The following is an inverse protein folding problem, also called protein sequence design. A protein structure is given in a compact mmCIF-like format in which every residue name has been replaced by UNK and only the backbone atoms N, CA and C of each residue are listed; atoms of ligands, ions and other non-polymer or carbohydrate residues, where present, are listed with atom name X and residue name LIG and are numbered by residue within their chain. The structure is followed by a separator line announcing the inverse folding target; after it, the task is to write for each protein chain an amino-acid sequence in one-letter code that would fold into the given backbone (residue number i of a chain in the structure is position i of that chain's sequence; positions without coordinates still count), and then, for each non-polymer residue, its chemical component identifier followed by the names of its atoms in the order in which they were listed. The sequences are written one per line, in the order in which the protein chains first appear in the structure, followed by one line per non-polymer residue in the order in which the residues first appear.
data_IF_668144236839
#
_entry.id   IF_668144236839
#
_cell.length_a   1.000
_cell.length_b   1.000
_cell.length_c   1.000
_cell.angle_alpha   90.00
_cell.angle_beta   90.00
_cell.angle_gamma   90.00
#
_symmetry.space_group_name_H-M   'P 1'
#
loop_
_entity.id
_entity.type
_entity.pdbx_description
1 polymer ?
#
# COMPACT_ATOMS: atom_id res chain seq x y z
N UNK A 1 16.92 26.56 -62.53
CA UNK A 1 16.46 25.45 -61.42
C UNK A 1 17.29 25.30 -60.24
N UNK A 2 16.82 25.70 -59.41
CA UNK A 2 17.45 25.28 -57.68
C UNK A 2 16.66 24.29 -57.00
N UNK A 3 17.14 23.24 -56.61
CA UNK A 3 16.02 22.09 -55.65
C UNK A 3 16.48 22.76 -54.26
N UNK A 4 15.42 23.25 -54.03
CA UNK A 4 15.35 23.05 -52.29
C UNK A 4 14.95 21.79 -51.61
N UNK A 5 16.50 21.40 -51.11
CA UNK A 5 16.07 20.40 -50.85
C UNK A 5 15.12 20.09 -49.09
N UNK A 6 14.07 19.98 -48.81
CA UNK A 6 13.65 20.43 -47.18
C UNK A 6 13.60 18.93 -46.40
N UNK A 7 14.90 19.26 -45.34
CA UNK A 7 15.13 17.91 -44.80
C UNK A 7 13.75 17.99 -43.13
N UNK A 8 13.14 16.94 -43.26
CA UNK A 8 12.31 16.59 -42.48
C UNK A 8 13.05 16.03 -41.22
N UNK A 9 13.10 16.82 -39.92
CA UNK A 9 13.33 16.35 -38.62
C UNK A 9 11.97 15.86 -38.17
N UNK A 10 12.20 14.64 -38.28
CA UNK A 10 11.12 13.58 -37.32
C UNK A 10 11.91 13.84 -36.24
N UNK A 11 11.07 14.39 -35.05
CA UNK A 11 11.03 14.42 -33.98
C UNK A 11 10.54 12.79 -33.53
N UNK A 12 11.14 11.81 -33.17
CA UNK A 12 10.05 11.01 -32.40
C UNK A 12 10.23 11.02 -30.77
N UNK A 13 8.50 11.32 -30.73
CA UNK A 13 8.52 11.52 -29.03
C UNK A 13 8.55 10.29 -28.64
N UNK A 14 8.53 9.80 -27.53
CA UNK A 14 7.90 8.61 -26.52
C UNK A 14 9.03 7.07 -26.55
N UNK A 15 9.92 7.44 -25.82
CA UNK A 15 10.85 6.35 -25.18
C UNK A 15 9.52 5.87 -24.36
N UNK A 16 8.99 4.57 -24.41
CA UNK A 16 8.60 3.96 -23.51
C UNK A 16 9.89 3.04 -22.84
N UNK A 17 10.11 4.03 -21.67
CA UNK A 17 11.05 3.77 -20.37
C UNK A 17 9.93 3.07 -19.92
N UNK A 18 10.50 1.21 -19.37
CA UNK A 18 9.60 0.78 -18.99
C UNK A 18 10.14 0.92 -17.01
N UNK A 19 9.23 2.44 -16.60
CA UNK A 19 9.64 2.52 -15.22
C UNK A 19 9.95 1.32 -14.16
N UNK A 20 10.90 1.73 -13.68
CA UNK A 20 11.15 1.04 -12.58
C UNK A 20 10.28 0.88 -11.34
N UNK A 21 9.37 0.90 -11.19
CA UNK A 21 8.44 1.09 -10.30
C UNK A 21 9.38 1.79 -8.74
N UNK A 22 8.35 2.55 -8.27
CA UNK A 22 9.24 3.23 -7.64
C UNK A 22 8.71 3.12 -5.83
N UNK A 23 9.49 3.56 -5.05
CA UNK A 23 8.76 3.12 -3.88
C UNK A 23 8.08 4.70 -3.45
N UNK A 24 6.93 4.22 -2.98
CA UNK A 24 6.07 5.65 -2.68
C UNK A 24 6.53 5.77 -1.52
N UNK A 25 5.94 5.02 -0.63
CA UNK A 25 6.04 5.37 0.87
C UNK A 25 6.58 4.02 1.54
N UNK A 26 7.41 4.53 2.74
CA UNK A 26 7.68 3.23 4.14
C UNK A 26 7.45 3.78 5.09
N UNK A 27 6.73 2.48 5.96
CA UNK A 27 6.55 2.96 7.40
C UNK A 27 7.97 1.79 7.62
N UNK A 28 8.03 1.88 8.62
CA UNK A 28 8.80 0.79 9.71
C UNK A 28 8.39 0.71 11.38
N UNK A 29 8.17 -0.36 11.89
CA UNK A 29 7.88 -0.13 13.26
C UNK A 29 9.16 -0.35 13.84
N UNK A 30 9.18 0.24 14.98
CA UNK A 30 10.41 1.11 16.12
C UNK A 30 10.03 1.08 17.12
N UNK A 31 11.12 0.80 18.17
CA UNK A 31 10.86 0.91 19.25
C UNK A 31 10.53 2.41 19.96
N UNK A 32 10.88 3.08 19.46
CA UNK A 32 10.79 4.92 19.36
C UNK A 32 9.25 5.48 18.48
N UNK A 33 8.29 4.46 18.31
CA UNK A 33 7.40 4.93 17.52
C UNK A 33 6.23 4.76 18.31
N UNK A 34 4.85 5.66 18.87
CA UNK A 34 3.79 5.54 19.04
C UNK A 34 2.88 4.62 18.29
N UNK A 35 2.19 3.34 18.74
CA UNK A 35 1.84 2.21 18.48
C UNK A 35 0.64 2.41 17.57
N UNK A 36 -0.01 3.60 17.96
CA UNK A 36 -1.47 3.74 17.19
C UNK A 36 -1.07 4.86 16.19
N UNK A 37 0.38 5.05 15.96
CA UNK A 37 0.51 6.38 15.09
C UNK A 37 2.00 6.31 14.22
N UNK A 38 2.10 5.61 13.62
CA UNK A 38 3.49 5.79 12.65
C UNK A 38 4.07 6.38 11.43
N UNK A 39 4.56 7.35 11.59
CA UNK A 39 4.62 8.46 10.76
C UNK A 39 5.77 7.65 9.28
N UNK A 40 5.39 7.91 8.20
CA UNK A 40 6.61 7.17 7.19
C UNK A 40 8.07 7.33 7.50
N UNK A 41 8.98 6.42 7.69
CA UNK A 41 9.64 6.93 7.74
C UNK A 41 10.80 7.13 6.33
N UNK A 42 10.31 6.70 5.24
CA UNK A 42 10.75 7.10 3.89
C UNK A 42 9.07 7.45 3.20
N UNK A 43 9.49 8.65 1.72
CA UNK A 43 8.48 8.77 1.06
C UNK A 43 9.16 9.68 -0.49
N UNK A 44 8.49 8.77 -1.30
CA UNK A 44 9.37 9.92 -2.84
C UNK A 44 8.58 11.43 -2.52
N UNK A 45 9.69 12.15 -2.84
CA UNK A 45 10.06 13.90 -2.93
C UNK A 45 8.65 14.33 -3.93
N UNK A 46 7.72 14.03 -4.35
CA UNK A 46 6.64 14.13 -5.25
C UNK A 46 5.49 13.57 -4.44
N UNK A 47 5.28 13.02 -3.55
CA UNK A 47 4.18 13.08 -2.87
C UNK A 47 4.06 12.84 -0.59
N UNK A 48 3.08 13.39 -0.29
CA UNK A 48 2.68 13.46 0.93
C UNK A 48 1.79 12.09 1.68
N UNK A 49 3.04 11.17 2.23
CA UNK A 49 2.68 10.37 3.12
C UNK A 49 1.96 10.49 4.31
N UNK A 50 0.57 10.17 5.07
CA UNK A 50 0.04 10.91 6.35
C UNK A 50 1.23 9.80 6.98
N UNK A 51 0.70 10.09 8.49
CA UNK A 51 0.89 8.80 9.55
C UNK A 51 -0.04 7.96 9.31
N UNK A 52 0.55 6.92 9.46
CA UNK A 52 -0.15 5.22 9.51
C UNK A 52 -0.66 5.17 10.91
N UNK A 53 -2.04 4.96 11.19
CA UNK A 53 -3.00 4.91 12.13
C UNK A 53 -3.16 3.44 12.52
N UNK A 54 -3.89 3.10 13.67
CA UNK A 54 -4.57 1.77 14.23
C UNK A 54 -6.39 2.80 14.42
N UNK A 55 -7.11 2.21 13.42
CA UNK A 55 -8.71 2.63 13.63
C UNK A 55 -9.26 1.60 14.45
N UNK A 56 -9.93 1.41 16.04
CA UNK A 56 -10.66 0.16 16.22
C UNK A 56 -11.93 0.73 15.86
N UNK A 57 -12.96 0.04 14.96
CA UNK A 57 -13.99 0.33 14.71
C UNK A 57 -15.23 -0.51 15.43
N UNK A 58 -15.08 -1.62 15.48
CA UNK A 58 -16.05 -3.20 16.06
C UNK A 58 -16.15 -2.92 17.43
N UNK A 59 -15.73 -2.41 17.77
CA UNK A 59 -15.73 -1.98 19.89
C UNK A 59 -15.54 -2.93 20.72
N UNK A 60 -14.91 -3.84 20.39
CA UNK A 60 -14.37 -5.30 20.93
C UNK A 60 -13.11 -5.73 21.23
N UNK A 61 -12.78 -5.79 21.92
CA UNK A 61 -11.33 -6.77 22.56
C UNK A 61 -10.60 -6.81 21.04
N UNK A 62 -9.30 -5.57 20.28
CA UNK A 62 -9.02 -5.59 19.74
C UNK A 62 -7.90 -4.28 19.01
N UNK A 63 -7.63 -3.18 20.57
CA UNK A 63 -6.42 -2.40 19.69
C UNK A 63 -5.01 -3.13 19.80
N UNK A 64 -4.25 -2.12 19.56
CA UNK A 64 -2.89 -2.87 19.54
C UNK A 64 -2.50 -2.69 20.98
N UNK A 65 -2.46 -4.15 21.59
CA UNK A 65 -1.98 -4.40 22.95
C UNK A 65 -0.71 -4.60 22.75
N UNK A 66 0.23 -3.14 22.67
CA UNK A 66 2.01 -3.73 23.64
C UNK A 66 1.11 -4.05 25.08
N UNK A 67 1.32 -5.10 25.25
CA UNK A 67 1.23 -5.74 26.53
C UNK A 67 2.61 -6.68 26.90
N UNK A 68 3.37 -5.75 25.57
CA UNK A 68 4.97 -6.24 25.78
C UNK A 68 5.60 -7.40 24.43
N UNK A 69 5.22 -6.67 23.28
CA UNK A 69 5.96 -7.26 21.86
C UNK A 69 7.23 -6.68 21.87
N UNK A 70 8.00 -6.65 22.45
CA UNK A 70 10.04 -6.57 22.12
C UNK A 70 10.10 -7.99 23.49
N UNK A 71 9.65 -8.10 24.28
CA UNK A 71 9.76 -9.06 25.38
C UNK A 71 8.78 -10.03 25.43
N UNK A 72 7.91 -10.78 24.89
CA UNK A 72 7.23 -11.95 25.09
C UNK A 72 8.48 -13.25 25.03
N UNK A 73 8.45 -13.75 26.49
CA UNK A 73 9.06 -15.07 26.94
C UNK A 73 9.13 -16.18 25.82
N UNK A 74 8.78 -16.16 24.82
CA UNK A 74 8.72 -16.72 23.59
C UNK A 74 9.71 -17.58 23.46
N UNK A 75 10.49 -18.17 24.69
CA UNK A 75 11.59 -19.26 24.61
C UNK A 75 13.00 -18.99 23.57
N UNK A 76 12.95 -18.10 22.79
CA UNK A 76 13.98 -17.82 21.84
C UNK A 76 14.37 -16.71 21.26
N UNK A 77 15.72 -16.34 21.26
CA UNK A 77 16.25 -14.86 21.31
C UNK A 77 15.76 -13.58 19.86
N UNK A 78 15.19 -12.98 20.02
CA UNK A 78 15.27 -12.01 19.26
C UNK A 78 14.36 -10.34 18.99
N UNK A 79 14.62 -9.59 19.46
CA UNK A 79 13.86 -8.27 19.25
C UNK A 79 13.64 -8.09 17.85
N UNK A 80 12.55 -8.04 18.13
CA UNK A 80 11.64 -7.34 16.32
C UNK A 80 10.25 -6.57 16.81
N UNK A 81 10.61 -5.41 16.20
CA UNK A 81 9.28 -4.73 16.28
C UNK A 81 8.07 -4.92 15.15
N UNK A 82 7.12 -4.96 15.58
CA UNK A 82 6.45 -5.29 14.82
C UNK A 82 4.33 -5.06 14.97
N UNK A 83 3.85 -4.31 13.95
CA UNK A 83 2.55 -4.24 14.34
C UNK A 83 1.24 -5.77 14.42
N UNK A 84 0.74 -5.17 15.50
CA UNK A 84 -0.38 -6.25 15.29
C UNK A 84 -1.74 -5.81 15.81
N UNK A 85 -2.84 -6.60 15.40
CA UNK A 85 -3.88 -6.04 15.60
C UNK A 85 -4.59 -7.41 16.29
N UNK A 86 -5.29 -7.58 17.23
CA UNK A 86 -6.07 -8.91 17.96
C UNK A 86 -7.05 -8.99 16.74
N UNK A 87 -7.08 -9.54 15.88
CA UNK A 87 -7.90 -10.70 15.03
C UNK A 87 -9.05 -10.42 14.82
N UNK A 88 -9.13 -8.98 14.18
CA UNK A 88 -10.12 -8.65 14.12
C UNK A 88 -11.37 -9.17 13.33
N UNK A 89 -11.06 -10.41 12.10
CA UNK A 89 -11.84 -11.58 11.71
C UNK A 89 -11.51 -12.74 11.85
N UNK A 90 -12.39 -13.23 12.23
CA UNK A 90 -11.94 -15.63 12.59
C UNK A 90 -12.17 -16.04 11.08
N UNK A 91 -13.40 -15.13 10.33
CA UNK A 91 -13.63 -16.34 9.35
C UNK A 91 -12.86 -16.13 7.71
N UNK A 92 -12.52 -17.43 7.18
CA UNK A 92 -11.77 -17.12 5.61
C UNK A 92 -12.96 -17.51 4.78
N UNK A 93 -14.37 -17.42 5.47
CA UNK A 93 -15.57 -18.17 4.23
C UNK A 93 -16.21 -16.87 3.48
N UNK A 94 -15.66 -15.60 3.87
CA UNK A 94 -15.99 -14.31 2.97
C UNK A 94 -14.77 -13.77 2.95
N UNK A 95 -14.88 -13.20 1.63
CA UNK A 95 -14.15 -11.65 1.71
C UNK A 95 -15.82 -10.75 2.13
N UNK A 96 -16.06 -10.64 3.35
CA UNK A 96 -16.92 -9.21 3.77
C UNK A 96 -17.36 -8.50 2.07
N UNK A 97 -16.18 -8.60 1.40
CA UNK A 97 -16.11 -6.94 0.34
C UNK A 97 -15.93 -5.88 1.09
N UNK A 98 -15.86 -5.03 0.09
CA UNK A 98 -15.50 -3.77 0.46
C UNK A 98 -16.32 -2.67 1.74
N UNK A 99 -17.53 -3.30 1.78
CA UNK A 99 -18.18 -3.49 3.24
C UNK A 99 -17.38 -3.20 4.03
N UNK A 100 -16.24 -4.37 4.46
CA UNK A 100 -15.44 -4.50 5.98
C UNK A 100 -14.79 -3.50 6.15
N UNK A 101 -14.16 -2.72 5.31
CA UNK A 101 -13.11 -1.61 4.78
C UNK A 101 -13.40 -0.39 6.03
N UNK A 102 -14.91 -0.34 5.86
CA UNK A 102 -15.48 0.60 6.80
C UNK A 102 -15.92 0.17 8.02
N UNK A 103 -15.79 -1.64 8.21
CA UNK A 103 -16.62 -1.89 9.63
C UNK A 103 -15.83 -2.88 10.68
N UNK A 104 -14.64 -2.87 10.52
CA UNK A 104 -13.59 -4.13 11.15
C UNK A 104 -12.65 -3.03 11.42
N UNK A 105 -11.62 -3.34 12.15
CA UNK A 105 -10.72 -2.81 13.07
C UNK A 105 -9.32 -2.67 11.67
N UNK A 106 -8.91 -1.53 11.74
CA UNK A 106 -7.15 -1.78 10.34
C UNK A 106 -5.99 -0.48 11.12
N UNK A 107 -4.92 -1.21 10.48
CA UNK A 107 -3.98 0.24 10.19
C UNK A 107 -4.31 0.62 8.95
N UNK A 108 -4.83 1.92 8.96
CA UNK A 108 -4.63 2.72 7.46
C UNK A 108 -3.73 3.64 7.50
N UNK A 109 -3.27 4.62 5.87
CA UNK A 109 -2.72 4.95 6.13
C UNK A 109 -2.97 5.88 4.45
N UNK A 110 -2.61 7.07 4.08
CA UNK A 110 -3.13 7.84 2.78
C UNK A 110 -1.93 8.49 2.40
N UNK A 111 -1.47 8.25 0.56
CA UNK A 111 -0.50 8.63 0.27
C UNK A 111 -1.08 9.81 -0.57
N UNK A 112 -0.74 10.73 -0.62
CA UNK A 112 -0.99 11.97 -1.47
C UNK A 112 -0.65 12.54 -2.68
N UNK A 113 -0.66 12.49 -4.01
CA UNK A 113 0.72 13.04 -5.01
C UNK A 113 0.27 14.82 -5.21
N UNK A 114 1.44 15.33 -5.58
CA UNK A 114 1.58 16.59 -5.67
C UNK A 114 0.62 16.71 -6.97
N UNK A 115 0.36 18.44 -6.90
CA UNK A 115 -0.11 18.83 -8.13
C UNK A 115 0.27 18.89 -9.33
N UNK A 116 -0.11 18.56 -10.66
CA UNK A 116 0.55 17.72 -12.09
C UNK A 116 1.03 16.55 -12.06
N UNK A 117 0.18 15.71 -10.99
CA UNK A 117 0.67 14.46 -11.23
C UNK A 117 0.09 13.14 -10.95
N UNK A 118 -0.07 11.97 -11.11
CA UNK A 118 -1.13 10.99 -10.54
C UNK A 118 -0.08 9.95 -10.29
N UNK A 119 -0.66 9.20 -9.17
CA UNK A 119 -0.36 7.59 -8.75
C UNK A 119 -0.92 6.89 -9.62
N UNK A 120 -0.02 5.76 -10.22
CA UNK A 120 -0.31 4.47 -10.20
C UNK A 120 0.36 3.48 -9.41
N UNK A 121 -0.38 2.80 -9.10
CA UNK A 121 0.07 2.09 -7.24
C UNK A 121 -0.04 0.42 -7.89
N UNK A 122 1.12 -0.14 -7.61
CA UNK A 122 0.87 -1.43 -8.03
C UNK A 122 1.41 -2.40 -7.31
N UNK A 123 2.31 -2.47 -6.21
CA UNK A 123 2.27 -3.29 -5.33
C UNK A 123 2.36 -2.43 -3.10
N UNK A 124 1.65 -3.73 -2.58
CA UNK A 124 2.18 -3.51 -1.35
C UNK A 124 2.69 -4.15 -0.42
N UNK A 125 4.09 -3.89 -0.33
CA UNK A 125 5.21 -5.07 0.24
C UNK A 125 4.89 -4.96 1.67
N UNK A 126 5.28 -5.64 2.75
CA UNK A 126 5.48 -5.96 3.64
C UNK A 126 6.44 -7.09 4.71
N UNK A 127 6.95 -6.96 5.59
CA UNK A 127 7.45 -8.35 5.98
C UNK A 127 6.56 -8.94 7.20
N UNK A 128 6.37 -9.87 8.02
CA UNK A 128 5.59 -11.00 8.35
C UNK A 128 5.72 -11.81 10.18
N UNK A 129 5.33 -11.67 10.70
CA UNK A 129 5.12 -12.24 11.93
C UNK A 129 4.26 -12.96 12.33
N UNK A 130 4.80 -14.20 12.85
CA UNK A 130 3.76 -15.13 13.71
C UNK A 130 4.34 -15.71 14.86
N UNK A 131 3.43 -15.77 16.27
CA UNK A 131 3.78 -16.27 17.32
C UNK A 131 2.72 -17.08 17.94
N UNK A 132 2.91 -17.59 18.94
CA UNK A 132 1.52 -18.53 19.58
C UNK A 132 2.21 -18.28 21.00
N UNK A 133 0.95 -18.33 22.11
CA UNK A 133 1.06 -18.53 23.45
C UNK A 133 0.27 -19.41 24.53
N UNK A 134 -0.36 -19.66 23.80
CA UNK A 134 -1.44 -20.34 24.66
C UNK A 134 -1.54 -22.30 24.21
N UNK A 135 -0.79 -22.70 23.29
CA UNK A 135 -0.39 -24.06 22.67
C UNK A 135 -0.26 -24.09 21.38
N UNK A 136 0.14 -25.12 20.91
CA UNK A 136 0.45 -25.64 19.50
C UNK A 136 -0.59 -25.60 18.73
N UNK A 137 -0.90 -24.98 17.82
CA UNK A 137 -1.35 -24.89 16.67
C UNK A 137 -0.80 -25.83 15.18
N UNK A 138 -1.54 -26.42 14.88
CA UNK A 138 -1.36 -27.27 13.10
C UNK A 138 -2.28 -26.49 12.55
N UNK A 139 -1.71 -26.49 10.94
CA UNK A 139 -2.44 -26.08 10.00
C UNK A 139 -2.88 -24.51 10.11
N UNK A 140 -2.31 -23.59 10.90
CA UNK A 140 -2.81 -22.30 11.11
C UNK A 140 -3.01 -21.55 10.38
N UNK A 141 -4.51 -21.19 9.85
CA UNK A 141 -3.66 -20.01 8.24
C UNK A 141 -4.06 -18.88 8.97
N UNK A 142 -3.39 -17.74 8.34
CA UNK A 142 -3.32 -16.00 9.03
C UNK A 142 -2.89 -15.48 7.69
N UNK A 143 -3.23 -14.59 7.48
CA UNK A 143 -3.47 -13.45 6.40
C UNK A 143 -3.80 -12.08 6.64
N UNK A 144 -3.99 -11.24 5.20
CA UNK A 144 -3.44 -10.01 5.16
C UNK A 144 -4.33 -9.93 4.23
N UNK A 145 -5.07 -8.32 4.49
CA UNK A 145 -5.96 -8.02 3.46
C UNK A 145 -5.46 -6.53 3.47
N UNK A 146 -5.45 -5.90 2.61
CA UNK A 146 -5.46 -4.11 1.78
C UNK A 146 -7.03 -3.93 1.24
N UNK A 147 -7.28 -2.92 1.44
CA UNK A 147 -8.44 -2.70 1.08
C UNK A 147 -7.90 -0.99 -0.21
N UNK A 148 -8.04 -0.30 -0.92
CA UNK A 148 -7.93 0.92 -1.32
C UNK A 148 -9.03 1.84 -1.90
N UNK A 149 -8.76 3.41 -1.57
CA UNK A 149 -10.45 3.43 -1.98
C UNK A 149 -9.03 4.93 -2.84
N UNK A 150 -9.44 5.13 -4.19
CA UNK A 150 -8.88 6.35 -4.84
C UNK A 150 -9.28 7.47 -5.08
N UNK A 151 -8.87 8.45 -4.67
CA UNK A 151 -9.46 9.70 -4.86
C UNK A 151 -10.83 10.04 -3.62
N UNK A 152 -10.76 9.36 -3.17
CA UNK A 152 -11.77 9.22 -2.28
C UNK A 152 -13.25 8.54 -2.44
N UNK A 153 -12.93 7.82 -3.62
CA UNK A 153 -13.99 6.58 -3.93
C UNK A 153 -14.39 5.82 -3.36
N UNK A 154 -15.15 4.67 -3.64
CA UNK A 154 -15.58 3.68 -3.01
C UNK A 154 -14.45 2.49 -2.80
N UNK A 155 -14.31 2.30 -1.54
CA UNK A 155 -13.14 0.86 -0.78
C UNK A 155 -13.71 0.06 -1.86
N UNK A 156 -12.31 -0.57 -2.43
CA UNK A 156 -11.84 -1.67 -3.01
C UNK A 156 -11.01 -2.94 -2.41
N UNK A 157 -11.58 -4.13 -2.36
CA UNK A 157 -10.75 -5.02 -1.87
C UNK A 157 -9.59 -5.29 -3.06
N UNK A 158 -8.18 -5.39 -2.92
CA UNK A 158 -6.92 -4.81 -3.72
C UNK A 158 -6.15 -6.46 -3.44
N UNK A 159 -6.16 -7.29 -2.86
CA UNK A 159 -5.68 -8.41 -2.86
C UNK A 159 -5.37 -9.37 -1.37
N UNK A 160 -5.61 -10.21 -0.85
CA UNK A 160 -5.13 -11.07 -0.06
C UNK A 160 -4.54 -11.75 0.08
N UNK A 161 -3.13 -12.11 0.97
CA UNK A 161 -2.16 -13.04 1.25
C UNK A 161 -2.71 -13.58 2.16
N UNK A 162 -2.08 -15.27 2.46
CA UNK A 162 -2.02 -16.18 3.63
C UNK A 162 -1.04 -16.86 3.33
N UNK A 163 -0.94 -17.56 4.81
CA UNK A 163 0.48 -18.34 5.04
C UNK A 163 -0.42 -19.74 5.85
N UNK A 164 -0.40 -21.28 5.53
CA UNK A 164 -0.58 -21.86 6.57
C UNK A 164 0.46 -22.33 7.05
N UNK A 165 0.42 -22.73 8.24
CA UNK A 165 1.86 -23.12 8.77
C UNK A 165 1.41 -23.65 10.05
N UNK A 166 2.07 -24.64 10.46
CA UNK A 166 2.22 -25.06 12.44
C UNK A 166 3.30 -23.97 13.23
N UNK A 167 2.05 -23.82 14.40
CA UNK A 167 2.60 -22.46 14.89
C UNK A 167 2.74 -22.90 16.28
N UNK A 168 4.22 -23.46 16.94
CA UNK A 168 4.61 -24.09 18.20
C UNK A 168 4.12 -22.74 18.98
N UNK A 169 3.79 -23.43 20.29
CA UNK A 169 3.76 -22.78 21.65
C UNK A 169 5.07 -21.90 21.77
N UNK A 170 5.30 -21.11 22.20
CA UNK A 170 6.54 -20.37 22.62
C UNK A 170 7.09 -19.92 21.54
N UNK A 171 6.80 -19.87 20.47
CA UNK A 171 8.11 -19.61 19.37
C UNK A 171 7.15 -18.57 18.32
N UNK A 172 8.23 -17.92 17.88
CA UNK A 172 8.09 -16.90 16.77
C UNK A 172 8.64 -17.07 15.70
N UNK A 173 7.91 -17.20 14.86
CA UNK A 173 8.45 -17.17 12.92
C UNK A 173 8.45 -16.35 12.06
N UNK A 174 9.37 -15.59 12.47
CA UNK A 174 9.49 -14.24 11.62
C UNK A 174 10.28 -14.93 9.85
N UNK A 175 9.32 -14.15 8.96
CA UNK A 175 9.31 -14.74 7.82
C UNK A 175 9.03 -13.48 6.91
N UNK A 176 9.49 -13.77 5.63
CA UNK A 176 9.88 -13.27 4.49
C UNK A 176 8.68 -12.48 4.27
N UNK A 177 9.13 -11.16 2.94
CA UNK A 177 8.18 -10.36 2.08
C UNK A 177 6.77 -10.96 1.80
N UNK A 178 5.68 -10.53 2.18
CA UNK A 178 4.38 -10.71 1.58
C UNK A 178 4.12 -9.76 0.24
N UNK A 179 3.48 -9.74 -0.83
CA UNK A 179 3.10 -8.83 -1.48
C UNK A 179 1.33 -8.97 -1.89
N UNK A 180 1.09 -7.96 -1.76
CA UNK A 180 -0.47 -7.43 -2.53
C UNK A 180 0.09 -6.80 -3.56
N UNK A 181 -0.79 -7.47 -4.89
CA UNK A 181 -0.82 -6.92 -5.85
C UNK A 181 -1.77 -5.91 -6.17
N UNK A 182 -1.22 -4.78 -6.33
CA UNK A 182 -2.05 -3.06 -6.71
C UNK A 182 -2.64 -2.64 -7.88
N UNK A 183 -2.23 -3.36 -9.20
CA UNK A 183 -2.11 -3.25 -10.18
C UNK A 183 -3.21 -3.07 -10.55
N UNK A 184 -4.44 -3.12 -10.32
CA UNK A 184 -6.01 -3.50 -10.70
C UNK A 184 -6.59 -2.07 -10.51
N UNK A 185 -5.89 -1.09 -9.33
CA UNK A 185 -6.53 0.11 -9.03
C UNK A 185 -6.34 1.21 -10.39
N UNK A 186 -7.41 2.08 -9.97
CA UNK A 186 -7.45 3.22 -11.00
C UNK A 186 -6.31 4.04 -10.63
N UNK A 187 -5.38 4.74 -11.86
CA UNK A 187 -4.63 5.72 -11.73
C UNK A 187 -5.60 6.68 -11.22
N UNK A 188 -4.68 7.57 -10.01
CA UNK A 188 -5.37 9.00 -9.32
C UNK A 188 -5.42 9.93 -10.42
N UNK A 189 -6.36 10.79 -10.30
CA UNK A 189 -6.56 11.90 -10.84
C UNK A 189 -5.59 12.71 -10.29
N UNK A 190 -5.11 14.10 -11.00
CA UNK A 190 -4.38 15.11 -10.85
C UNK A 190 -4.35 15.99 -9.40
N UNK A 191 -3.01 15.65 -8.52
CA UNK A 191 -2.81 15.57 -6.88
C UNK A 191 -3.80 15.00 -6.54
N UNK A 192 -4.22 13.47 -6.30
CA UNK A 192 -5.01 13.11 -6.27
C UNK A 192 -4.33 12.08 -4.92
N UNK A 193 -4.78 10.97 -4.35
CA UNK A 193 -4.61 10.32 -3.32
C UNK A 193 -5.41 9.07 -3.43
N UNK A 194 -4.70 8.13 -2.76
CA UNK A 194 -4.41 6.54 -2.44
C UNK A 194 -4.70 6.33 -1.17
N UNK A 195 -6.15 6.07 -0.09
CA UNK A 195 -5.76 5.63 0.97
C UNK A 195 -6.54 4.04 1.11
N UNK A 196 -5.32 3.28 1.84
CA UNK A 196 -4.77 2.18 2.04
C UNK A 196 -5.51 1.71 3.67
N UNK A 197 -6.07 0.95 3.66
CA UNK A 197 -6.27 -0.22 4.97
C UNK A 197 -6.45 -1.49 5.07
N UNK A 198 -5.28 -1.78 6.04
CA UNK A 198 -5.05 -3.41 6.14
C UNK A 198 -5.39 -4.03 7.48
N UNK A 199 -6.24 -5.03 6.97
CA UNK A 199 -6.65 -6.19 7.91
C UNK A 199 -6.21 -7.71 8.03
N UNK A 200 -6.15 -8.09 9.10
CA UNK A 200 -5.62 -9.35 9.65
C UNK A 200 -6.84 -10.34 10.09
N UNK A 201 -6.74 -11.45 9.03
CA UNK A 201 -7.10 -12.96 10.29
C UNK A 201 -6.39 -13.79 10.50
N UNK A 202 -7.21 -14.56 11.08
CA UNK A 202 -6.55 -16.11 11.20
C UNK A 202 -7.59 -17.23 11.91
N UNK A 203 -7.54 -18.36 11.14
CA UNK A 203 -8.37 -19.61 11.39
C UNK A 203 -8.79 -20.20 12.81
N UNK A 204 -8.07 -19.51 13.33
CA UNK A 204 -7.43 -19.79 14.88
C UNK A 204 -8.13 -19.44 15.95
N UNK A 205 -9.51 -20.15 16.35
CA UNK A 205 -10.11 -19.48 17.58
C UNK A 205 -9.38 -19.40 18.36
N UNK A 206 -8.57 -20.05 19.14
CA UNK A 206 -7.27 -19.88 20.30
C UNK A 206 -7.00 -18.32 20.33
N UNK A 207 -7.47 -17.60 21.37
CA UNK A 207 -6.76 -16.22 21.35
C UNK A 207 -5.22 -16.19 21.71
N UNK A 208 -4.25 -17.38 21.76
CA UNK A 208 -3.28 -16.98 21.58
C UNK A 208 -2.16 -17.04 20.71
N UNK A 209 -2.65 -17.07 19.27
CA UNK A 209 -2.49 -17.08 18.38
C UNK A 209 -2.64 -15.46 17.75
N UNK A 210 -1.16 -15.14 17.01
CA UNK A 210 -0.97 -13.42 16.76
C UNK A 210 -0.16 -13.69 15.08
N UNK A 211 -0.95 -12.28 15.03
CA UNK A 211 -0.25 -12.01 13.00
C UNK A 211 0.10 -10.73 13.09
N UNK A 212 1.69 -11.07 13.15
CA UNK A 212 2.11 -9.25 12.89
C UNK A 212 2.47 -8.99 11.36
N UNK A 213 2.40 -7.99 11.37
CA UNK A 213 3.73 -7.17 10.11
C UNK A 213 4.20 -5.74 10.66
N UNK A 214 5.37 -5.65 9.73
CA UNK A 214 6.24 -4.47 9.67
C UNK A 214 7.18 -4.00 8.69
N UNK A 215 7.71 -3.34 7.89
CA UNK A 215 8.73 -2.96 7.07
C UNK A 215 7.21 -2.43 5.34
N UNK A 216 6.43 -1.92 6.22
CA UNK A 216 5.18 -1.70 4.39
C UNK A 216 5.27 -0.47 4.06
N UNK A 217 5.31 -1.27 2.36
CA UNK A 217 6.71 -0.39 1.77
C UNK A 217 5.05 -0.37 0.45
N UNK A 218 4.39 0.75 -0.05
CA UNK A 218 3.94 1.31 -1.32
C UNK A 218 4.36 1.46 -1.97
N UNK A 219 4.45 0.55 -3.17
CA UNK A 219 5.21 0.54 -4.70
C UNK A 219 4.05 1.40 -5.77
N UNK A 220 4.65 2.11 -6.61
CA UNK A 220 4.07 2.57 -8.35
C UNK A 220 4.46 3.80 -9.03
N UNK A 221 4.26 3.89 -9.62
CA UNK A 221 4.76 4.82 -10.73
C UNK A 221 3.97 6.25 -10.46
N UNK A 222 4.74 7.57 -10.68
CA UNK A 222 4.22 8.63 -10.90
C UNK A 222 4.33 9.22 -12.03
N UNK A 223 3.30 9.84 -12.44
CA UNK A 223 3.14 9.96 -14.19
C UNK A 223 2.79 11.76 -13.78
N UNK A 224 3.34 12.47 -14.85
CA UNK A 224 2.82 13.51 -15.11
C UNK A 224 1.80 13.71 -15.41
N UNK A 225 0.65 14.99 -15.11
CA UNK A 225 -0.56 15.25 -15.99
C UNK A 225 -0.15 16.41 -16.43
N UNK A 226 -0.55 16.15 -17.89
CA UNK A 226 -0.52 17.36 -18.53
C UNK A 226 -1.25 18.43 -18.13
N UNK A 227 -0.98 19.56 -17.90
CA UNK A 227 -1.85 20.83 -17.96
C UNK A 227 -2.50 21.39 -18.93
N UNK A 228 -4.37 21.63 -19.25
CA UNK A 228 -5.23 21.44 -19.85
C UNK A 228 -4.60 22.60 -20.86
N UNK A 229 -4.21 23.84 -20.40
CA UNK A 229 -3.42 25.04 -21.35
C UNK A 229 -2.34 24.91 -21.91
N UNK A 230 -1.51 23.84 -21.55
CA UNK A 230 0.04 23.00 -22.77
C UNK A 230 -0.41 22.94 -23.38
N UNK A 231 -1.87 21.86 -23.69
CA UNK A 231 -2.21 20.70 -24.93
C UNK A 231 -3.34 21.99 -25.62
N UNK A 232 -3.89 22.95 -24.75
CA UNK A 232 -4.76 23.87 -25.72
C UNK A 232 -3.89 25.04 -26.48
N UNK A 233 -2.71 25.56 -25.85
CA UNK A 233 -1.58 26.24 -26.85
C UNK A 233 -0.77 25.43 -27.87
N UNK A 234 -0.44 24.06 -27.26
CA UNK A 234 0.19 22.97 -28.52
C UNK A 234 -0.52 23.19 -29.67
N UNK A 235 -1.85 22.98 -29.57
CA UNK A 235 -3.50 23.01 -30.68
C UNK A 235 -3.48 24.22 -31.11
N UNK A 236 -3.67 25.49 -30.69
CA UNK A 236 -3.95 26.69 -30.76
C UNK A 236 -2.25 27.10 -31.81
N UNK A 237 -0.81 26.78 -31.54
CA UNK A 237 0.15 26.96 -31.73
C UNK A 237 0.03 26.26 -33.14
N UNK A 238 -0.32 25.02 -32.87
CA UNK A 238 -0.87 24.41 -34.53
C UNK A 238 -1.11 24.70 -35.55
N UNK A 239 -2.19 25.30 -34.93
CA UNK A 239 -3.25 25.35 -35.88
C UNK A 239 -2.86 27.49 -36.27
N UNK A 240 -2.10 27.67 -35.78
CA UNK A 240 -1.97 29.55 -36.50
C UNK A 240 -0.37 28.81 -37.05
N UNK A 241 0.34 27.82 -37.15
CA UNK A 241 1.51 27.52 -38.10
C UNK A 241 0.47 27.23 -39.36
N UNK A 242 -0.23 26.19 -39.39
CA UNK A 242 -1.26 26.00 -40.41
C UNK A 242 -1.74 27.06 -40.63
N UNK A 243 -2.29 27.89 -40.62
CA UNK A 243 -3.00 29.19 -40.83
C UNK A 243 -2.19 29.96 -42.00
N UNK A 244 -1.01 30.28 -41.18
CA UNK A 244 0.33 30.96 -41.50
C UNK A 244 1.09 30.31 -43.00
N UNK A 245 0.87 28.84 -43.36
CA UNK A 245 1.16 28.20 -44.32
C UNK A 245 0.50 28.74 -45.66
N UNK A 246 -0.85 28.82 -45.47
CA UNK A 246 -1.71 28.84 -46.24
C UNK A 246 -1.84 30.53 -46.99
N UNK A 247 -0.91 31.38 -46.84
CA UNK A 247 -0.46 32.86 -46.93
C UNK A 247 0.46 32.49 -47.95
#
# INVERSE_FOLDING_TARGET
MKKILLKTLLFAAGASGVSATTTLATYIDGADYADTNTPAASSDASITASVMSFESLSGGFGGPVRDTFGDVPVGGAGDSSFWYIINANQDLSSDPGAASAVASDYFGFMVTVDAGSAINATALTFDWGIGNNDGTVTGAILGWRAFASVDGGAFTSVGTSEVTTDVVTKTWLGQTSANLDLAGLATTGDGGNIEIRIQQWTSSSSGGLHNSYQNLTIHGDIQAVPEPSSAALLGLGGLALIMRRRK
#
